data_IF_544027844575
#
_entry.id   IF_544027844575
#
_cell.length_a   1.000
_cell.length_b   1.000
_cell.length_c   1.000
_cell.angle_alpha   90.00
_cell.angle_beta   90.00
_cell.angle_gamma   90.00
#
_symmetry.space_group_name_H-M   'P 1'
#
loop_
_entity.id
_entity.type
_entity.pdbx_description
1 polymer ?
#
# COMPACT_ATOMS: atom_id res chain seq x y z
N UNK A 1 9.77 -31.82 26.64
CA UNK A 1 10.02 -30.23 27.54
C UNK A 1 10.88 -29.35 27.74
N UNK A 2 10.78 -27.99 27.33
CA UNK A 2 9.86 -27.44 26.82
C UNK A 2 10.73 -26.09 26.14
N UNK A 3 9.46 -25.56 25.70
CA UNK A 3 9.18 -23.95 25.07
C UNK A 3 10.58 -23.47 24.79
N UNK A 4 10.33 -23.42 23.39
CA UNK A 4 10.47 -22.25 22.46
C UNK A 4 10.68 -21.03 23.00
N UNK A 5 11.89 -19.92 22.80
CA UNK A 5 12.04 -18.51 23.07
C UNK A 5 12.61 -18.18 21.90
N UNK A 6 12.44 -18.30 20.62
CA UNK A 6 12.56 -17.40 19.48
C UNK A 6 11.76 -16.70 19.55
N UNK A 7 13.15 -15.81 20.09
CA UNK A 7 12.35 -13.75 20.35
C UNK A 7 12.13 -13.58 18.54
N UNK A 8 11.33 -13.65 17.94
CA UNK A 8 11.25 -12.81 16.60
C UNK A 8 11.48 -11.84 17.22
N UNK A 9 12.70 -10.89 16.63
CA UNK A 9 12.65 -9.67 16.63
C UNK A 9 11.94 -9.25 15.35
N UNK A 10 10.88 -9.33 15.45
CA UNK A 10 10.05 -8.17 14.36
C UNK A 10 10.37 -6.69 14.53
N UNK A 11 11.52 -6.18 14.93
CA UNK A 11 11.98 -4.89 15.29
C UNK A 11 12.36 -4.62 13.75
N UNK A 12 11.15 -3.73 12.88
CA UNK A 12 10.81 -3.08 11.93
C UNK A 12 10.31 -1.85 12.12
N UNK A 13 10.23 -1.41 13.47
CA UNK A 13 10.06 -0.57 13.86
C UNK A 13 10.43 0.83 14.17
N UNK A 14 11.10 1.11 12.70
CA UNK A 14 12.07 2.41 12.64
C UNK A 14 11.87 3.29 11.71
N UNK A 15 10.89 3.46 10.37
CA UNK A 15 11.11 4.79 9.79
C UNK A 15 9.54 4.21 9.08
N UNK A 16 8.25 5.19 9.91
CA UNK A 16 7.21 5.44 9.68
C UNK A 16 6.99 6.27 8.72
N UNK A 17 7.87 7.12 7.64
CA UNK A 17 7.68 8.36 7.29
C UNK A 17 6.03 8.81 6.92
N UNK A 18 5.80 7.92 6.07
CA UNK A 18 4.26 8.46 6.17
C UNK A 18 2.52 8.23 7.33
N UNK A 19 3.67 8.07 8.52
CA UNK A 19 2.33 8.00 9.68
C UNK A 19 2.58 8.73 10.61
N UNK A 20 4.11 9.32 10.91
CA UNK A 20 4.77 9.99 11.57
C UNK A 20 5.50 9.25 12.78
N UNK A 21 6.09 9.48 14.33
CA UNK A 21 6.85 8.48 14.71
C UNK A 21 6.10 9.28 16.47
N UNK A 22 6.55 8.35 17.39
CA UNK A 22 6.28 8.93 18.70
C UNK A 22 5.02 8.63 19.21
N UNK A 23 4.98 9.47 20.31
CA UNK A 23 3.69 9.65 21.01
C UNK A 23 2.05 9.93 20.40
N UNK A 24 2.66 10.96 18.64
CA UNK A 24 2.20 11.46 17.68
C UNK A 24 1.96 10.68 16.37
N UNK A 25 2.34 9.22 16.48
CA UNK A 25 2.29 8.26 15.39
C UNK A 25 0.78 8.35 14.76
N UNK A 26 0.55 7.91 13.49
CA UNK A 26 -0.93 8.28 13.47
C UNK A 26 -1.47 7.01 13.91
N UNK A 27 -2.69 7.00 14.84
CA UNK A 27 -3.65 6.16 15.55
C UNK A 27 -4.18 5.02 14.73
N UNK A 28 -4.67 5.49 13.16
CA UNK A 28 -5.02 4.65 12.30
C UNK A 28 -4.07 3.76 11.22
N UNK A 29 -2.43 3.95 11.53
CA UNK A 29 -1.24 3.29 11.01
C UNK A 29 -1.92 1.63 10.66
N UNK A 30 -2.46 0.96 11.31
CA UNK A 30 -2.60 -0.54 11.57
C UNK A 30 -3.89 -0.88 10.39
N UNK A 31 -4.72 0.17 10.89
CA UNK A 31 -6.11 0.33 10.22
C UNK A 31 -5.39 -0.01 8.30
N UNK A 32 -5.03 1.64 8.06
CA UNK A 32 -4.75 1.75 7.16
C UNK A 32 -3.65 0.74 6.05
N UNK A 33 -2.49 0.20 6.84
CA UNK A 33 -2.06 -0.79 6.47
C UNK A 33 -2.99 -1.93 5.66
N UNK A 34 -3.51 -2.42 6.90
CA UNK A 34 -4.90 -3.64 6.72
C UNK A 34 -5.89 -3.02 5.21
N UNK A 35 -5.93 -2.10 4.87
CA UNK A 35 -6.82 -1.45 4.32
C UNK A 35 -6.18 -1.56 2.99
N UNK A 36 -4.96 -0.61 2.87
CA UNK A 36 -4.01 -0.65 1.15
C UNK A 36 -4.01 -2.35 1.11
N UNK A 37 -3.59 -3.35 2.12
CA UNK A 37 -3.00 -4.27 1.62
C UNK A 37 -4.20 -5.13 0.95
N UNK A 38 -5.56 -5.32 1.22
CA UNK A 38 -6.44 -5.68 0.71
C UNK A 38 -7.13 -5.07 -0.17
N UNK A 39 -7.33 -3.97 -0.13
CA UNK A 39 -7.36 -3.18 -1.58
C UNK A 39 -6.38 -3.73 -2.78
N UNK A 40 -5.20 -3.45 -2.58
CA UNK A 40 -3.82 -3.57 -3.31
C UNK A 40 -4.02 -4.97 -4.40
N UNK A 41 -3.62 -6.33 -2.91
CA UNK A 41 -4.29 -7.80 -3.27
C UNK A 41 -5.60 -8.10 -3.97
N UNK A 42 -6.53 -7.38 -3.70
CA UNK A 42 -8.30 -7.68 -4.22
C UNK A 42 -8.19 -6.59 -5.76
N UNK A 43 -7.20 -5.99 -6.00
CA UNK A 43 -7.18 -5.29 -7.58
C UNK A 43 -6.12 -6.25 -8.49
N UNK A 44 -4.85 -6.08 -7.64
CA UNK A 44 -3.46 -6.85 -8.40
C UNK A 44 -3.86 -8.14 -8.91
N UNK A 45 -4.57 -9.34 -7.78
CA UNK A 45 -4.82 -10.46 -8.54
C UNK A 45 -5.49 -11.01 -9.42
N UNK A 46 -6.34 -9.57 -9.71
CA UNK A 46 -7.58 -9.92 -11.00
C UNK A 46 -7.30 -9.24 -12.14
N UNK A 47 -6.63 -8.20 -12.16
CA UNK A 47 -6.39 -7.03 -13.03
C UNK A 47 -5.24 -6.51 -13.69
N UNK A 48 -5.02 -6.37 -14.37
CA UNK A 48 -3.58 -5.42 -14.59
C UNK A 48 -3.54 -3.94 -15.23
N UNK A 49 -3.29 -3.08 -14.47
CA UNK A 49 -3.44 -2.18 -14.25
C UNK A 49 -2.62 -0.68 -15.12
N UNK A 50 -2.86 -0.30 -16.04
CA UNK A 50 -1.96 0.45 -16.98
C UNK A 50 -2.12 2.09 -16.46
N UNK A 51 -1.45 3.05 -16.09
CA UNK A 51 -1.78 4.45 -16.45
C UNK A 51 -1.47 4.92 -17.63
N UNK A 52 -2.70 5.97 -17.94
CA UNK A 52 -2.58 6.55 -19.08
C UNK A 52 -1.66 7.40 -19.08
N UNK A 53 -0.53 8.02 -20.00
CA UNK A 53 0.22 9.83 -19.75
C UNK A 53 0.77 9.67 -18.80
N UNK A 54 2.10 8.41 -17.61
CA UNK A 54 2.34 8.31 -16.56
C UNK A 54 3.44 9.82 -16.44
N UNK A 55 3.61 10.12 -17.40
CA UNK A 55 4.66 11.57 -17.15
C UNK A 55 3.54 12.49 -16.82
N UNK A 56 2.28 12.79 -17.05
CA UNK A 56 1.71 14.13 -17.07
C UNK A 56 1.32 14.19 -15.24
N UNK A 57 1.01 12.61 -14.91
CA UNK A 57 0.83 12.45 -13.52
C UNK A 57 1.27 13.56 -12.47
N UNK A 58 0.77 14.51 -11.88
CA UNK A 58 1.47 15.13 -10.85
C UNK A 58 0.55 15.97 -9.92
N UNK A 59 1.12 16.29 -8.60
CA UNK A 59 0.27 16.44 -7.53
C UNK A 59 -0.33 18.26 -6.79
N UNK A 60 -1.62 17.64 -6.64
CA UNK A 60 -1.70 19.77 -6.21
C UNK A 60 -1.44 19.61 -5.10
N UNK A 61 -1.25 20.99 -4.58
CA UNK A 61 -0.82 22.19 -3.40
C UNK A 61 -2.19 21.75 -2.65
N UNK A 62 -1.93 20.71 -1.47
CA UNK A 62 -2.85 20.29 -0.77
C UNK A 62 -2.48 19.03 0.53
N UNK A 63 -3.32 19.52 2.04
CA UNK A 63 -2.49 18.58 2.83
C UNK A 63 -2.48 17.01 3.14
N UNK A 64 -3.42 16.56 1.43
CA UNK A 64 -3.28 15.09 1.77
C UNK A 64 -2.74 14.25 0.08
N UNK A 65 -1.38 15.43 -0.54
CA UNK A 65 -1.20 15.29 -1.40
C UNK A 65 -2.00 14.71 -2.93
N UNK A 66 -3.12 15.24 -2.80
CA UNK A 66 -3.95 14.69 -3.78
C UNK A 66 -3.18 14.52 -5.90
N UNK A 67 -3.40 13.63 -6.05
CA UNK A 67 -3.08 13.45 -7.88
C UNK A 67 -3.92 15.01 -8.28
N UNK A 68 -3.01 15.83 -9.11
CA UNK A 68 -3.69 16.92 -10.13
C UNK A 68 -4.76 16.36 -10.89
N UNK A 69 -6.39 16.51 -11.30
CA UNK A 69 -7.10 16.08 -12.21
C UNK A 69 -7.16 14.60 -11.65
N UNK A 70 -7.72 14.11 -12.88
CA UNK A 70 -7.94 12.04 -12.79
C UNK A 70 -6.76 11.85 -13.37
N UNK A 71 -6.83 10.66 -12.27
CA UNK A 71 -5.86 9.61 -13.00
C UNK A 71 -6.29 8.49 -13.57
N UNK A 72 -6.10 8.48 -15.12
CA UNK A 72 -6.19 8.01 -15.85
C UNK A 72 -6.26 6.30 -15.91
N UNK A 73 -6.51 5.12 -16.36
CA UNK A 73 -6.23 3.99 -16.15
C UNK A 73 -6.59 3.19 -17.27
N UNK A 74 -6.32 2.50 -17.72
CA UNK A 74 -6.55 0.87 -18.65
C UNK A 74 -7.10 -0.26 -17.64
N UNK A 75 -7.62 -0.58 -17.83
CA UNK A 75 -8.18 -1.95 -16.67
C UNK A 75 -8.11 -3.44 -17.78
N UNK A 76 -7.30 -3.94 -17.11
CA UNK A 76 -7.35 -5.69 -18.04
C UNK A 76 -7.68 -6.70 -17.69
N UNK A 77 -8.43 -7.82 -17.34
CA UNK A 77 -8.22 -8.79 -16.45
C UNK A 77 -7.21 -9.39 -16.66
N UNK A 78 -6.41 -9.38 -15.36
CA UNK A 78 -4.70 -10.19 -15.50
C UNK A 78 -5.60 -12.11 -15.52
N UNK A 79 -4.79 -12.64 -16.50
CA UNK A 79 -5.14 -14.31 -17.12
C UNK A 79 -3.51 -14.44 -15.92
N UNK A 80 -4.43 -14.41 -14.71
CA UNK A 80 -3.28 -15.55 -14.02
C UNK A 80 -3.29 -16.86 -14.61
N UNK A 81 -1.82 -17.60 -14.75
CA UNK A 81 -1.96 -19.09 -14.76
C UNK A 81 -2.22 -20.21 -13.22
N UNK A 82 -3.92 -19.69 -13.06
CA UNK A 82 -3.95 -20.78 -12.13
C UNK A 82 -3.32 -22.02 -12.25
N UNK A 83 -2.26 -22.44 -11.03
CA UNK A 83 -1.53 -23.76 -11.43
C UNK A 83 -0.43 -23.89 -12.15
N UNK A 84 0.94 -23.60 -11.89
CA UNK A 84 2.21 -24.17 -12.34
C UNK A 84 2.84 -24.21 -11.03
#
# INVERSE_FOLDING_TARGET
>A
MNRLHLRKSHRGFGLQVPFNAGPRVCLGMNLAMLEMKLVIVGLLSRFHVEVVGPKEVTYDLSLTLPVKGALNVKVSRHLWPAHA
#
